data_IF_789387619702
#
_entry.id   IF_789387619702
#
_cell.length_a   1.000
_cell.length_b   1.000
_cell.length_c   1.000
_cell.angle_alpha   90.00
_cell.angle_beta   90.00
_cell.angle_gamma   90.00
#
_symmetry.space_group_name_H-M   'P 1'
#
loop_
_entity.id
_entity.type
_entity.pdbx_description
1 polymer ?
#
# COMPACT_ATOMS: atom_id res chain seq x y z
N UNK A 1 12.32 -34.87 22.40
CA UNK A 1 10.83 -34.50 23.04
C UNK A 1 10.62 -33.16 22.70
N UNK A 2 9.96 -32.86 21.54
CA UNK A 2 8.93 -31.99 21.13
C UNK A 2 8.02 -32.26 19.94
N UNK A 3 7.11 -32.73 21.13
CA UNK A 3 5.55 -33.09 20.34
C UNK A 3 5.58 -32.31 19.55
N UNK A 4 5.49 -31.79 18.03
CA UNK A 4 4.94 -31.21 16.92
C UNK A 4 3.42 -31.25 17.81
N UNK A 5 2.55 -30.53 18.23
CA UNK A 5 1.15 -30.54 18.40
C UNK A 5 0.57 -30.32 17.36
N UNK A 6 0.42 -31.16 16.01
CA UNK A 6 -0.53 -30.95 14.89
C UNK A 6 -1.49 -30.23 14.81
N UNK A 7 -2.05 -29.37 14.60
CA UNK A 7 -3.36 -28.50 15.00
C UNK A 7 -4.60 -29.47 14.81
N UNK A 8 -5.18 -29.67 15.45
CA UNK A 8 -6.16 -30.90 15.08
C UNK A 8 -7.29 -29.60 14.66
N UNK A 9 -7.80 -30.16 13.55
CA UNK A 9 -8.24 -29.41 11.88
C UNK A 9 -9.50 -28.44 12.93
N UNK A 10 -9.52 -28.39 14.10
CA UNK A 10 -10.52 -27.16 14.29
C UNK A 10 -9.82 -26.23 14.70
N UNK A 11 -8.22 -25.96 14.96
CA UNK A 11 -7.47 -24.74 15.07
C UNK A 11 -7.04 -24.46 13.70
N UNK A 12 -6.78 -25.44 12.90
CA UNK A 12 -6.55 -24.97 11.52
C UNK A 12 -7.99 -24.03 10.65
N UNK A 13 -9.11 -24.65 10.79
CA UNK A 13 -10.27 -24.01 10.78
C UNK A 13 -10.56 -22.61 11.42
N UNK A 14 -10.23 -22.43 12.44
CA UNK A 14 -9.97 -21.36 13.35
C UNK A 14 -8.98 -20.37 12.54
N UNK A 15 -7.77 -20.43 12.28
CA UNK A 15 -6.89 -20.05 11.77
C UNK A 15 -7.08 -19.46 10.16
N UNK A 16 -7.39 -20.34 9.67
CA UNK A 16 -8.27 -19.88 8.35
C UNK A 16 -9.03 -19.47 8.22
N UNK A 17 -10.44 -19.28 9.20
CA UNK A 17 -11.70 -18.37 9.03
C UNK A 17 -10.78 -16.85 9.45
N UNK A 18 -10.40 -16.86 10.21
CA UNK A 18 -9.65 -15.82 11.11
C UNK A 18 -8.54 -14.89 9.83
N UNK A 19 -7.61 -15.10 9.12
CA UNK A 19 -7.19 -15.65 8.12
C UNK A 19 -7.93 -14.16 6.72
N UNK A 20 -9.06 -15.20 6.70
CA UNK A 20 -9.92 -14.71 5.14
C UNK A 20 -11.29 -13.70 5.91
N UNK A 21 -11.15 -13.64 7.62
CA UNK A 21 -12.04 -12.12 7.60
C UNK A 21 -11.22 -11.05 7.72
N UNK A 22 -9.61 -11.17 8.26
CA UNK A 22 -8.81 -9.79 8.42
C UNK A 22 -8.61 -9.56 6.76
N UNK A 23 -8.54 -10.40 5.69
CA UNK A 23 -8.61 -10.18 4.11
C UNK A 23 -10.05 -9.33 3.80
N UNK A 24 -10.65 -9.91 4.15
CA UNK A 24 -12.18 -9.10 3.95
C UNK A 24 -12.09 -8.20 4.49
N UNK A 25 -12.05 -7.74 6.11
CA UNK A 25 -11.95 -6.20 6.57
C UNK A 25 -11.17 -5.55 5.75
N UNK A 26 -10.19 -5.67 5.34
CA UNK A 26 -8.89 -5.08 4.23
C UNK A 26 -9.72 -4.71 2.59
N UNK A 27 -10.22 -6.22 2.13
CA UNK A 27 -10.57 -5.78 1.11
C UNK A 27 -12.05 -4.94 1.01
N UNK A 28 -12.74 -5.19 2.11
CA UNK A 28 -13.94 -4.35 1.68
C UNK A 28 -14.57 -3.00 1.88
N UNK A 29 -13.47 -2.15 1.71
CA UNK A 29 -13.70 -0.39 1.97
C UNK A 29 -13.49 -0.61 0.46
N UNK A 30 -11.77 -0.98 -0.35
CA UNK A 30 -11.83 -1.34 -1.52
C UNK A 30 -12.88 -1.94 -2.82
N UNK A 31 -13.34 -2.93 -2.43
CA UNK A 31 -15.27 -3.39 -3.18
C UNK A 31 -16.00 -2.49 -3.29
N UNK A 32 -15.87 -1.63 -1.86
CA UNK A 32 -17.06 -1.00 -1.38
C UNK A 32 -16.62 0.72 -2.66
N UNK A 33 -15.39 0.53 -2.93
CA UNK A 33 -15.39 2.02 -3.84
C UNK A 33 -15.17 1.63 -5.48
N UNK A 34 -14.88 0.41 -5.20
CA UNK A 34 -15.13 -0.23 -6.64
C UNK A 34 -16.87 -0.25 -7.36
N UNK A 35 -17.54 -0.83 -6.57
CA UNK A 35 -18.88 -0.33 -6.47
C UNK A 35 -19.63 0.69 -6.83
N UNK A 36 -18.98 1.77 -5.63
CA UNK A 36 -19.21 3.53 -5.79
C UNK A 36 -18.68 3.88 -7.25
N UNK A 37 -17.53 3.52 -7.95
CA UNK A 37 -17.03 3.95 -9.08
C UNK A 37 -17.80 3.51 -9.86
N UNK A 38 -18.87 2.47 -9.86
CA UNK A 38 -19.92 2.33 -11.25
C UNK A 38 -21.10 3.41 -10.97
N UNK A 39 -21.33 4.14 -9.99
CA UNK A 39 -22.31 4.85 -9.63
C UNK A 39 -22.68 6.19 -10.08
N UNK A 40 -23.83 6.41 -10.88
CA UNK A 40 -23.73 7.57 -11.56
C UNK A 40 -23.56 8.75 -10.63
N UNK A 41 -24.38 9.05 -9.61
CA UNK A 41 -24.69 9.96 -8.51
C UNK A 41 -23.13 10.37 -8.22
N UNK A 42 -22.31 11.68 -8.34
CA UNK A 42 -21.67 12.32 -7.78
C UNK A 42 -21.42 12.35 -6.14
N UNK A 43 -23.12 12.39 -5.69
CA UNK A 43 -23.22 12.37 -3.95
C UNK A 43 -22.97 10.84 -3.71
N UNK A 44 -22.92 10.46 -2.38
CA UNK A 44 -22.64 9.31 -1.57
C UNK A 44 -23.85 8.86 -1.40
N UNK A 45 -25.26 8.62 -1.71
CA UNK A 45 -26.64 8.46 -1.04
C UNK A 45 -27.78 8.04 -1.95
N UNK A 46 -27.23 8.86 -3.40
CA UNK A 46 -28.82 8.34 -4.81
C UNK A 46 -27.95 7.70 -5.53
N UNK A 47 -28.50 6.50 -5.57
CA UNK A 47 -28.07 5.19 -6.14
C UNK A 47 -28.68 5.47 -7.76
N UNK A 48 -28.11 6.46 -8.70
CA UNK A 48 -29.00 7.18 -10.12
C UNK A 48 -28.81 6.09 -10.95
N UNK A 49 -28.21 4.86 -10.64
CA UNK A 49 -28.06 3.88 -11.85
C UNK A 49 -26.49 3.77 -12.37
N UNK A 50 -26.21 2.90 -12.94
CA UNK A 50 -24.84 2.13 -13.39
C UNK A 50 -24.09 3.17 -14.69
N UNK A 51 -23.13 3.98 -14.56
CA UNK A 51 -22.70 4.33 -15.48
C UNK A 51 -20.61 4.17 -15.62
N UNK A 52 -20.51 3.90 -16.74
CA UNK A 52 -18.85 3.89 -17.33
C UNK A 52 -18.97 5.46 -17.46
N UNK A 53 -19.75 6.26 -17.79
CA UNK A 53 -19.06 7.80 -18.07
C UNK A 53 -17.66 8.86 -17.52
N UNK A 54 -17.42 8.13 -16.15
CA UNK A 54 -16.30 8.66 -15.92
C UNK A 54 -15.23 8.19 -16.33
N UNK A 55 -15.15 6.78 -16.49
CA UNK A 55 -14.15 5.71 -17.18
C UNK A 55 -13.96 6.39 -18.69
N UNK A 56 -14.84 6.96 -19.34
CA UNK A 56 -14.90 7.25 -20.82
C UNK A 56 -14.07 8.82 -21.09
N UNK A 57 -14.97 9.79 -19.99
CA UNK A 57 -13.96 11.12 -19.56
C UNK A 57 -12.75 11.12 -18.66
N UNK A 58 -12.09 9.98 -18.12
CA UNK A 58 -10.79 10.31 -17.98
C UNK A 58 -9.98 9.59 -18.79
N UNK A 59 -10.17 9.13 -20.21
CA UNK A 59 -9.81 8.50 -21.59
C UNK A 59 -9.77 9.77 -21.91
N UNK A 60 -10.85 10.55 -22.41
CA UNK A 60 -11.05 11.35 -23.27
C UNK A 60 -10.53 12.45 -22.37
N UNK A 61 -10.30 13.16 -21.47
CA UNK A 61 -9.34 14.01 -20.95
C UNK A 61 -7.88 14.14 -21.54
N UNK A 62 -7.59 14.85 -21.89
CA UNK A 62 -5.93 15.12 -22.23
C UNK A 62 -5.03 14.94 -21.52
N UNK A 63 -5.76 16.08 -19.67
CA UNK A 63 -4.89 16.41 -18.45
C UNK A 63 -4.62 15.14 -17.86
N UNK A 64 -6.06 14.15 -17.56
CA UNK A 64 -5.89 12.61 -17.09
C UNK A 64 -4.74 12.10 -17.30
N UNK A 65 -5.03 11.94 -18.83
CA UNK A 65 -3.81 10.73 -19.27
C UNK A 65 -2.27 10.93 -18.90
N UNK A 66 -2.27 12.58 -19.11
CA UNK A 66 -1.14 13.22 -19.06
C UNK A 66 -0.38 13.29 -17.39
N UNK A 67 -1.56 13.51 -16.54
CA UNK A 67 -1.41 13.16 -14.97
C UNK A 67 -0.80 12.05 -14.78
N UNK A 68 -1.26 10.96 -15.10
CA UNK A 68 -1.22 9.46 -15.08
C UNK A 68 0.35 8.98 -15.75
N UNK A 69 0.65 9.47 -16.89
CA UNK A 69 1.98 9.07 -17.08
C UNK A 69 3.33 10.15 -16.60
N UNK A 70 2.98 11.04 -16.07
CA UNK A 70 4.05 11.92 -15.45
C UNK A 70 3.88 11.29 -13.93
N UNK A 71 2.85 10.54 -13.15
CA UNK A 71 2.71 9.98 -12.03
C UNK A 71 3.78 8.69 -12.35
N UNK A 72 3.49 7.78 -13.38
CA UNK A 72 4.42 6.83 -13.97
C UNK A 72 5.51 7.08 -13.73
N UNK A 73 6.22 8.07 -14.66
CA UNK A 73 7.46 8.38 -14.99
C UNK A 73 8.27 8.41 -13.64
N UNK A 74 7.54 9.47 -13.04
CA UNK A 74 8.07 10.40 -11.76
C UNK A 74 8.41 8.86 -10.68
N UNK A 75 7.49 7.74 -10.81
CA UNK A 75 7.16 6.44 -9.63
C UNK A 75 8.60 5.64 -10.00
N UNK A 76 8.47 5.48 -11.21
CA UNK A 76 9.35 4.40 -11.51
C UNK A 76 11.42 5.00 -11.19
N UNK A 77 11.54 6.29 -11.74
CA UNK A 77 12.80 7.15 -10.99
C UNK A 77 12.95 7.28 -9.69
N UNK A 78 11.86 7.41 -9.06
CA UNK A 78 12.22 7.46 -7.62
C UNK A 78 12.17 6.65 -7.12
N UNK A 79 11.69 5.42 -7.21
CA UNK A 79 11.70 3.83 -6.84
C UNK A 79 12.68 3.23 -7.07
N UNK A 80 13.31 3.54 -8.42
CA UNK A 80 14.97 3.13 -8.30
C UNK A 80 15.82 3.71 -7.41
N UNK A 81 15.86 5.07 -7.47
CA UNK A 81 16.74 6.20 -6.81
C UNK A 81 16.61 5.61 -5.44
N UNK A 82 15.46 5.65 -4.61
CA UNK A 82 14.92 5.18 -3.51
C UNK A 82 15.74 3.37 -2.52
N UNK A 83 15.54 2.92 -3.86
CA UNK A 83 15.87 1.35 -3.48
C UNK A 83 17.59 1.40 -3.21
N UNK A 84 18.18 2.08 -4.71
CA UNK A 84 19.61 2.13 -4.00
C UNK A 84 20.11 2.49 -3.03
N UNK A 85 19.65 3.76 -2.51
CA UNK A 85 19.98 4.47 -1.80
C UNK A 85 19.66 4.05 -0.61
N UNK A 86 18.48 3.61 -0.40
CA UNK A 86 17.91 2.42 0.87
C UNK A 86 18.94 1.57 1.10
N UNK A 87 19.25 0.54 -0.18
CA UNK A 87 19.89 -0.76 0.35
C UNK A 87 21.25 -0.12 0.55
N UNK A 88 21.97 1.14 0.29
CA UNK A 88 23.23 1.39 0.25
C UNK A 88 23.59 1.62 1.59
N UNK A 89 22.15 2.94 2.24
CA UNK A 89 22.10 3.11 3.48
C UNK A 89 22.13 1.87 4.33
N UNK A 90 20.99 0.86 3.96
CA UNK A 90 21.12 -0.29 5.07
C UNK A 90 22.51 -1.14 5.20
N UNK A 91 23.05 -1.44 4.13
CA UNK A 91 24.60 -2.27 4.00
C UNK A 91 25.23 -1.13 5.00
N UNK A 92 25.44 0.35 5.12
CA UNK A 92 26.21 0.89 6.01
C UNK A 92 25.99 0.91 6.89
N UNK A 93 24.65 1.15 7.34
CA UNK A 93 24.46 1.01 8.60
C UNK A 93 24.80 -0.16 9.35
N UNK A 94 24.74 -1.43 8.66
CA UNK A 94 24.70 -2.71 9.46
C UNK A 94 26.00 -3.47 9.21
N UNK A 95 27.42 -2.97 8.50
CA UNK A 95 28.65 -3.62 8.14
C UNK A 95 29.47 -1.83 8.26
N UNK A 96 29.39 -1.48 8.04
CA UNK A 96 30.24 -0.73 9.10
C UNK A 96 30.07 0.24 9.91
N UNK A 97 31.72 0.42 10.93
CA UNK A 97 31.19 1.04 12.16
C UNK A 97 32.01 3.33 12.10
N UNK A 98 31.45 3.48 11.56
CA UNK A 98 31.94 5.05 11.35
C UNK A 98 31.87 6.44 12.02
N UNK A 99 32.61 7.41 12.46
CA UNK A 99 32.22 8.63 13.45
C UNK A 99 30.55 9.22 13.30
N UNK A 100 30.13 8.89 11.93
CA UNK A 100 28.65 9.77 11.54
C UNK A 100 27.99 8.60 12.27
N UNK A 101 27.57 7.52 12.16
CA UNK A 101 26.94 6.60 12.52
C UNK A 101 25.71 6.80 13.28
N UNK A 102 26.06 7.23 14.30
CA UNK A 102 25.19 8.14 15.59
C UNK A 102 24.42 8.92 14.70
N UNK A 103 24.73 9.56 14.10
CA UNK A 103 23.87 11.01 13.55
C UNK A 103 23.13 10.65 12.62
N UNK A 104 23.32 9.51 11.59
CA UNK A 104 22.45 8.77 10.96
C UNK A 104 21.34 7.98 11.22
N UNK A 105 21.98 6.94 12.34
CA UNK A 105 20.52 6.38 13.21
C UNK A 105 19.61 7.49 14.08
N UNK A 106 20.41 8.35 14.40
CA UNK A 106 19.47 9.75 15.10
C UNK A 106 18.56 10.43 14.29
N UNK A 107 19.00 10.49 12.97
CA UNK A 107 18.35 11.55 12.07
C UNK A 107 16.78 10.29 11.30
N UNK A 108 17.30 9.07 11.18
CA UNK A 108 16.39 7.96 10.72
C UNK A 108 15.73 7.97 11.74
N UNK A 109 16.01 7.76 13.38
CA UNK A 109 14.97 7.50 14.13
C UNK A 109 14.11 8.69 14.52
N UNK A 110 14.93 9.98 14.29
CA UNK A 110 14.37 11.17 15.14
C UNK A 110 13.25 11.69 13.69
N UNK A 111 13.29 11.57 12.66
CA UNK A 111 12.38 11.68 11.17
C UNK A 111 11.43 10.61 11.28
N UNK A 112 11.53 9.33 11.98
CA UNK A 112 10.66 8.39 12.26
C UNK A 112 9.88 8.67 13.08
N UNK A 113 10.01 9.71 14.44
CA UNK A 113 9.77 10.29 15.62
C UNK A 113 8.94 11.39 15.46
N UNK A 114 9.52 11.82 14.43
CA UNK A 114 9.10 13.39 14.16
C UNK A 114 7.54 13.53 13.57
N UNK A 115 6.39 14.23 14.29
CA UNK A 115 5.03 14.31 14.76
C UNK A 115 4.54 13.21 13.43
N UNK A 116 3.46 12.55 13.07
CA UNK A 116 2.50 12.03 14.45
C UNK A 116 1.98 12.79 15.53
#
# INVERSE_FOLDING_TARGET
MSNAVEPRGLSKIGLQINGWLVYLFFYAPIVLLVIFSFSESRNVGKWGGFTLSWYEQFIDSSNARNALENSIKIAIVVTIISVILGTMSALALERFTFKGKRVLTLCFIYLSLFPM
#
